data_IF_112558100574
#
_entry.id   IF_112558100574
#
_cell.length_a   1.000
_cell.length_b   1.000
_cell.length_c   1.000
_cell.angle_alpha   90.00
_cell.angle_beta   90.00
_cell.angle_gamma   90.00
#
_symmetry.space_group_name_H-M   'P 1'
#
loop_
_entity.id
_entity.type
_entity.pdbx_description
1 polymer ?
#
# COMPACT_ATOMS: atom_id res chain seq x y z
N UNK A 1 -12.81 -7.97 23.96
CA UNK A 1 -11.80 -6.75 23.57
C UNK A 1 -12.50 -5.84 23.64
N UNK A 2 -11.69 -4.44 24.33
CA UNK A 2 -11.54 -3.49 24.75
C UNK A 2 -12.01 -2.73 23.24
N UNK A 3 -13.05 -1.34 23.38
CA UNK A 3 -13.80 -0.79 22.42
C UNK A 3 -12.37 -0.71 21.16
N UNK A 4 -11.09 0.10 22.15
CA UNK A 4 -9.89 0.59 21.42
C UNK A 4 -9.12 -0.12 20.05
N UNK A 5 -9.64 -1.64 20.35
CA UNK A 5 -8.99 -2.66 19.71
C UNK A 5 -10.16 -3.00 18.52
N UNK A 6 -11.55 -2.66 18.53
CA UNK A 6 -12.54 -2.59 17.52
C UNK A 6 -12.34 -1.81 17.18
N UNK A 7 -11.95 -0.34 17.45
CA UNK A 7 -11.98 0.35 16.56
C UNK A 7 -10.26 0.37 15.46
N UNK A 8 -9.70 0.30 15.72
CA UNK A 8 -8.13 -0.02 15.65
C UNK A 8 -8.58 -1.00 14.28
N UNK A 9 -9.15 -2.13 14.63
CA UNK A 9 -9.33 -3.07 13.69
C UNK A 9 -10.04 -2.93 13.16
N UNK A 10 -10.84 -2.03 12.68
CA UNK A 10 -12.44 -1.59 11.89
C UNK A 10 -11.29 -0.85 10.61
N UNK A 11 -10.52 0.27 11.35
CA UNK A 11 -10.06 1.26 10.82
C UNK A 11 -8.58 0.34 9.62
N UNK A 12 -7.98 -0.70 10.17
CA UNK A 12 -7.13 -1.01 9.65
C UNK A 12 -7.72 -1.97 8.45
N UNK A 13 -9.07 -2.63 8.86
CA UNK A 13 -9.57 -2.84 7.31
C UNK A 13 -9.64 -2.14 6.32
N UNK A 14 -10.13 -0.81 6.48
CA UNK A 14 -10.36 0.07 6.03
C UNK A 14 -9.36 0.50 5.23
N UNK A 15 -8.20 0.78 5.38
CA UNK A 15 -7.48 1.19 5.27
C UNK A 15 -6.68 -0.03 4.28
N UNK A 16 -6.75 -1.25 4.82
CA UNK A 16 -5.99 -1.97 3.47
C UNK A 16 -6.93 -2.16 2.69
N UNK A 17 -8.04 -2.28 2.66
CA UNK A 17 -9.27 -2.06 1.37
C UNK A 17 -9.08 -0.95 0.63
N UNK A 18 -8.60 0.50 1.29
CA UNK A 18 -8.29 1.74 -0.10
C UNK A 18 -6.59 1.34 -0.29
N UNK A 19 -5.83 0.69 0.33
CA UNK A 19 -4.39 0.09 -0.03
C UNK A 19 -4.75 -0.64 -0.91
N UNK A 20 -5.50 -1.56 -1.07
CA UNK A 20 -6.01 -2.55 -2.33
C UNK A 20 -6.22 -1.90 -3.48
N UNK A 21 -7.26 -1.00 -3.48
CA UNK A 21 -8.15 -0.50 -4.72
C UNK A 21 -6.51 0.74 -5.13
N UNK A 22 -6.33 1.61 -4.47
CA UNK A 22 -4.85 2.01 -4.92
C UNK A 22 -3.96 1.54 -5.55
N UNK A 23 -3.65 0.54 -5.36
CA UNK A 23 -2.58 -0.35 -5.85
C UNK A 23 -2.55 -1.26 -6.81
N UNK A 24 -3.99 -1.91 -6.86
CA UNK A 24 -4.55 -2.09 -8.20
C UNK A 24 -4.52 -0.94 -9.36
N UNK A 25 -5.45 -0.15 -9.14
CA UNK A 25 -5.36 0.88 -10.18
C UNK A 25 -4.17 1.50 -10.74
N UNK A 26 -2.53 1.89 -9.59
CA UNK A 26 -1.53 1.96 -9.72
C UNK A 26 -0.45 0.89 -11.03
N UNK A 27 -0.86 -0.25 -10.06
CA UNK A 27 -0.87 -1.35 -11.30
C UNK A 27 -1.20 -1.27 -12.83
N UNK A 28 -2.59 -1.14 -13.08
CA UNK A 28 -3.36 -0.63 -14.50
C UNK A 28 -2.92 0.54 -15.02
N UNK A 29 -2.84 1.69 -14.53
CA UNK A 29 -2.05 2.78 -15.04
C UNK A 29 -1.05 2.80 -15.34
N UNK A 30 0.05 2.26 -14.38
CA UNK A 30 1.54 2.00 -14.88
C UNK A 30 1.77 1.07 -15.71
N UNK A 31 1.04 0.03 -16.11
CA UNK A 31 0.91 -0.93 -17.20
C UNK A 31 0.80 0.19 -18.72
N UNK A 32 -0.79 0.77 -18.51
CA UNK A 32 -0.93 1.61 -19.47
C UNK A 32 -0.10 2.56 -19.95
N UNK A 33 0.48 3.71 -19.16
CA UNK A 33 1.77 4.51 -19.51
C UNK A 33 2.80 3.62 -19.74
N UNK A 34 3.13 2.52 -19.72
CA UNK A 34 4.31 1.74 -20.23
C UNK A 34 3.74 1.16 -22.09
N UNK A 35 2.83 0.94 -22.06
CA UNK A 35 2.31 0.75 -23.46
C UNK A 35 2.04 2.30 -23.98
N UNK A 36 1.70 2.92 -23.25
CA UNK A 36 1.37 4.19 -24.37
C UNK A 36 2.58 5.18 -24.45
N UNK A 37 3.93 4.57 -23.90
CA UNK A 37 4.87 5.01 -23.64
C UNK A 37 5.47 6.80 -23.17
N UNK A 38 4.26 6.71 -22.54
CA UNK A 38 4.18 8.46 -21.67
C UNK A 38 5.10 8.45 -20.72
N UNK A 39 5.78 7.63 -20.22
CA UNK A 39 6.85 8.05 -18.98
C UNK A 39 6.56 8.43 -17.82
N UNK A 40 5.20 7.97 -17.61
CA UNK A 40 4.66 8.13 -16.24
C UNK A 40 4.11 7.43 -15.58
N UNK A 41 4.34 6.24 -15.46
CA UNK A 41 4.40 5.19 -14.74
C UNK A 41 5.70 5.22 -13.59
N UNK A 42 6.25 6.16 -13.58
CA UNK A 42 7.24 6.02 -12.04
C UNK A 42 6.32 6.96 -11.36
N UNK A 43 5.24 8.39 -11.66
CA UNK A 43 4.56 9.03 -10.96
C UNK A 43 3.40 8.53 -10.12
N UNK A 44 3.18 7.50 -11.15
CA UNK A 44 1.85 6.42 -10.66
C UNK A 44 1.92 5.49 -9.50
N UNK A 45 3.50 5.31 -9.18
CA UNK A 45 4.10 4.56 -8.63
C UNK A 45 3.81 5.06 -7.20
N UNK A 46 4.89 5.97 -7.26
CA UNK A 46 5.25 7.08 -6.22
C UNK A 46 3.85 7.62 -5.55
N UNK A 47 2.68 7.91 -6.31
CA UNK A 47 1.49 8.47 -5.88
C UNK A 47 0.87 7.33 -4.68
N UNK A 48 0.96 5.75 -5.68
CA UNK A 48 0.45 5.03 -4.78
C UNK A 48 1.37 4.60 -3.59
N UNK A 49 2.88 4.96 -3.40
CA UNK A 49 3.92 4.80 -2.05
C UNK A 49 3.32 6.05 -1.30
N UNK A 50 3.04 7.29 -1.83
CA UNK A 50 2.50 8.22 -0.58
C UNK A 50 1.17 7.94 -0.37
N UNK A 51 0.22 7.37 -0.29
CA UNK A 51 -0.99 7.09 -0.16
C UNK A 51 -0.84 5.92 0.76
N UNK A 52 -0.33 4.48 0.71
CA UNK A 52 0.37 3.85 1.30
C UNK A 52 1.26 4.62 2.85
N UNK A 53 2.16 5.85 2.40
CA UNK A 53 2.35 5.93 3.83
C UNK A 53 1.71 7.04 4.41
N UNK A 54 0.88 7.52 4.32
CA UNK A 54 -0.18 8.26 4.53
C UNK A 54 -1.56 7.37 5.06
N UNK A 55 -2.09 6.19 4.76
CA UNK A 55 -2.55 4.87 5.37
C UNK A 55 -1.91 4.53 6.69
N UNK A 56 -0.73 3.88 6.56
CA UNK A 56 0.26 3.97 7.77
C UNK A 56 0.31 4.76 9.00
N UNK A 57 0.71 6.31 8.56
CA UNK A 57 0.70 7.02 9.68
C UNK A 57 -0.35 7.45 10.50
N UNK A 58 -1.86 6.83 9.49
CA UNK A 58 -3.08 7.28 10.36
C UNK A 58 -3.05 6.05 11.38
N UNK A 59 -2.99 4.79 10.65
CA UNK A 59 -2.94 3.66 12.23
C UNK A 59 -2.08 4.02 12.96
N UNK A 60 -0.74 4.17 12.92
CA UNK A 60 0.43 4.62 13.94
C UNK A 60 -0.14 5.57 14.27
N UNK A 61 -0.81 6.76 14.32
CA UNK A 61 -1.28 8.40 15.37
C UNK A 61 -2.07 7.67 15.52
N UNK A 62 -3.24 6.33 15.78
CA UNK A 62 -4.57 6.18 16.10
C UNK A 62 -3.81 4.90 17.11
N UNK A 63 -2.93 4.05 16.92
CA UNK A 63 -2.59 2.77 17.27
C UNK A 63 -1.24 2.55 18.12
N UNK A 64 -0.52 3.89 18.01
CA UNK A 64 0.94 3.39 18.13
C UNK A 64 1.69 2.06 17.56
N UNK A 65 2.29 1.19 18.71
CA UNK A 65 2.78 0.21 18.46
C UNK A 65 2.21 -0.47 17.97
N UNK A 66 0.94 -0.88 18.17
CA UNK A 66 -0.67 -1.82 17.49
C UNK A 66 -0.71 -1.66 16.21
N UNK A 67 -0.47 0.06 15.92
CA UNK A 67 -1.02 0.94 14.65
C UNK A 67 0.48 0.59 13.87
N UNK A 68 1.65 0.27 14.26
CA UNK A 68 3.19 -0.30 13.28
C UNK A 68 2.26 -1.30 12.77
N UNK A 69 1.85 -2.66 13.84
CA UNK A 69 1.60 -3.78 13.49
C UNK A 69 0.26 -4.00 12.44
N UNK A 70 -0.67 -2.95 12.42
CA UNK A 70 -1.42 -2.82 11.73
C UNK A 70 -1.44 -2.10 10.31
N UNK A 71 -0.45 -1.32 10.27
CA UNK A 71 0.17 -0.93 8.80
C UNK A 71 1.17 -2.01 8.06
N UNK A 72 1.82 -2.79 9.21
CA UNK A 72 2.60 -4.15 8.53
C UNK A 72 1.62 -5.02 8.17
N UNK A 73 0.69 -4.92 8.36
CA UNK A 73 -0.25 -5.99 8.24
C UNK A 73 -1.13 -5.50 7.05
N UNK A 74 -1.77 -4.49 7.14
CA UNK A 74 -1.97 -3.75 5.88
C UNK A 74 -1.53 -3.99 4.77
N UNK A 75 0.01 -3.20 4.97
CA UNK A 75 0.98 -3.39 3.24
C UNK A 75 1.16 -5.09 2.58
N UNK A 76 1.55 -5.36 3.89
CA UNK A 76 1.31 -7.07 3.20
C UNK A 76 -0.17 -7.58 2.67
N UNK A 77 -0.64 -7.26 3.09
CA UNK A 77 -2.27 -7.79 2.41
C UNK A 77 -2.78 -6.78 1.48
N UNK A 78 -2.42 -5.55 1.31
CA UNK A 78 -2.63 -4.76 0.46
C UNK A 78 -1.78 -5.36 -1.34
N UNK A 79 -0.37 -5.78 -0.82
CA UNK A 79 0.36 -5.93 -1.81
C UNK A 79 0.00 -7.79 -2.36
N UNK A 80 -0.57 -7.98 -0.94
CA UNK A 80 -0.75 -9.51 -1.53
C UNK A 80 -2.14 -8.93 -2.69
N UNK A 81 -3.02 -8.73 -2.62
CA UNK A 81 -3.90 -8.67 -3.06
C UNK A 81 -3.57 -7.96 -4.52
N UNK A 82 -2.70 -6.99 -4.61
CA UNK A 82 -2.11 -6.15 -5.91
C UNK A 82 -0.92 -6.84 -6.95
N UNK A 83 -0.48 -7.60 -6.21
CA UNK A 83 0.35 -9.27 -6.74
C UNK A 83 -0.79 -10.57 -7.20
N UNK A 84 -1.80 -10.49 -7.18
CA UNK A 84 -2.81 -11.36 -7.40
C UNK A 84 -3.34 -11.35 -7.91
N UNK A 85 -3.57 -9.88 -8.38
CA UNK A 85 -4.35 -8.79 -9.73
C UNK A 85 -3.70 -8.33 -10.96
N UNK A 86 -2.34 -8.85 -10.41
CA UNK A 86 -2.08 -8.30 -11.46
C UNK A 86 -1.93 -8.77 -13.34
N UNK A 87 -2.40 -10.94 -13.29
CA UNK A 87 -2.84 -10.70 -14.73
C UNK A 87 -3.94 -9.89 -14.86
N UNK A 88 -5.10 -9.81 -14.05
CA UNK A 88 -5.85 -8.56 -14.52
C UNK A 88 -5.84 -6.94 -15.23
N UNK A 89 -5.24 -6.92 -14.21
CA UNK A 89 -4.48 -5.35 -14.41
C UNK A 89 -3.23 -5.13 -15.57
N UNK A 90 -3.01 -5.88 -15.95
CA UNK A 90 -2.57 -6.60 -17.53
C UNK A 90 -3.69 -6.48 -18.83
N UNK A 91 -4.65 -7.93 -18.70
CA UNK A 91 -5.45 -7.62 -19.19
C UNK A 91 -6.17 -6.27 -20.12
N UNK A 92 -6.71 -5.58 -18.12
CA UNK A 92 -7.70 -4.92 -18.23
C UNK A 92 -6.81 -3.37 -19.06
N UNK A 93 -5.02 -3.15 -19.12
CA UNK A 93 -4.57 -2.08 -19.32
C UNK A 93 -4.50 -2.74 -21.36
N UNK A 94 -4.79 -3.57 -22.08
CA UNK A 94 -4.78 -3.99 -23.20
C UNK A 94 -5.94 -3.47 -23.63
N UNK A 95 -7.04 -3.33 -22.95
CA UNK A 95 -8.39 -3.27 -23.40
C UNK A 95 -8.60 -2.41 -24.93
N UNK A 96 -8.00 -1.52 -24.93
CA UNK A 96 -7.47 -0.58 -25.97
C UNK A 96 -6.96 -1.15 -27.10
N UNK A 97 -6.36 -1.49 -27.22
CA UNK A 97 -5.25 -2.82 -28.60
C UNK A 97 -4.68 -4.23 -27.87
N UNK A 98 -6.02 -4.98 -28.01
CA UNK A 98 -5.52 -6.06 -26.90
C UNK A 98 -4.21 -6.62 -28.17
N UNK A 99 -4.23 -6.85 -29.44
CA UNK A 99 -3.19 -7.73 -30.31
C UNK A 99 -1.72 -7.23 -30.24
N UNK A 100 -1.56 -5.67 -30.13
CA UNK A 100 -0.69 -4.86 -29.66
C UNK A 100 -0.18 -5.43 -27.98
N UNK A 101 -0.78 -5.47 -27.63
CA UNK A 101 -0.73 -6.04 -25.65
C UNK A 101 -0.19 -7.38 -25.49
N UNK A 102 -0.76 -8.33 -26.63
CA UNK A 102 -0.25 -10.05 -26.48
C UNK A 102 0.79 -9.92 -27.02
N UNK A 103 1.09 -9.16 -28.15
CA UNK A 103 2.51 -9.52 -28.97
C UNK A 103 3.61 -8.77 -28.15
N UNK A 104 3.17 -7.64 -27.04
CA UNK A 104 4.58 -7.16 -26.56
C UNK A 104 4.65 -7.51 -25.22
N UNK A 105 3.71 -8.32 -24.66
CA UNK A 105 3.77 -8.62 -22.89
C UNK A 105 2.92 -10.24 -23.12
N UNK A 106 2.99 -10.87 -24.12
CA UNK A 106 1.89 -12.76 -24.10
C UNK A 106 3.05 -13.02 -23.21
N UNK A 107 4.62 -13.35 -22.95
CA UNK A 107 5.06 -13.54 -21.99
C UNK A 107 5.74 -13.07 -20.71
N UNK A 108 4.08 -12.77 -20.23
CA UNK A 108 4.64 -11.67 -18.37
C UNK A 108 4.48 -12.53 -17.53
N UNK A 109 6.03 -13.00 -17.12
CA UNK A 109 6.72 -13.87 -16.28
C UNK A 109 6.30 -13.07 -14.77
N UNK A 110 5.30 -13.69 -14.12
CA UNK A 110 4.91 -13.17 -12.56
C UNK A 110 6.21 -13.13 -11.65
N UNK A 111 6.58 -11.77 -11.42
CA UNK A 111 7.96 -11.48 -10.30
C UNK A 111 7.80 -12.81 -8.99
N UNK A 112 8.23 -13.22 -7.97
CA UNK A 112 8.13 -13.45 -6.76
C UNK A 112 7.41 -12.36 -5.98
N UNK A 113 6.84 -12.75 -5.32
CA UNK A 113 5.92 -11.94 -3.71
C UNK A 113 7.08 -11.42 -3.27
N UNK A 114 7.61 -12.09 -2.81
CA UNK A 114 8.88 -11.56 -1.98
C UNK A 114 9.59 -10.46 -2.36
N UNK A 115 10.04 -10.48 -3.76
CA UNK A 115 10.68 -9.41 -3.90
C UNK A 115 9.90 -7.88 -4.51
N UNK A 116 8.53 -8.59 -4.73
CA UNK A 116 7.64 -6.90 -4.99
C UNK A 116 6.97 -6.41 -3.78
N UNK A 117 7.12 -7.67 -2.86
CA UNK A 117 6.86 -7.07 -1.61
C UNK A 117 7.57 -6.03 -0.56
N UNK A 118 8.62 -6.52 -0.96
CA UNK A 118 10.05 -5.94 0.15
C UNK A 118 9.95 -4.47 0.21
N UNK A 119 10.22 -3.35 -0.89
CA UNK A 119 10.13 -2.40 -1.33
C UNK A 119 8.78 -1.51 -0.55
N UNK A 120 7.92 -2.10 -0.22
CA UNK A 120 6.50 -1.55 0.14
C UNK A 120 7.07 -1.67 1.77
N UNK A 121 7.07 -3.10 1.76
CA UNK A 121 6.93 -3.45 3.63
C UNK A 121 8.65 -2.58 3.93
N UNK A 122 10.05 -2.41 3.62
CA UNK A 122 10.56 -1.77 4.23
C UNK A 122 10.23 0.08 4.25
N UNK A 123 9.87 0.40 2.76
CA UNK A 123 9.59 1.58 3.07
C UNK A 123 8.51 2.22 3.59
N UNK A 124 7.22 1.23 3.99
CA UNK A 124 6.23 1.49 4.67
C UNK A 124 5.84 1.31 6.05
N UNK A 125 6.97 -0.07 6.01
CA UNK A 125 7.28 -0.70 8.08
C UNK A 125 8.23 0.44 8.38
N UNK A 126 9.43 0.43 7.82
CA UNK A 126 10.28 1.36 8.45
C UNK A 126 9.64 3.00 8.49
N UNK A 127 9.01 3.40 7.68
CA UNK A 127 8.45 4.79 8.00
C UNK A 127 7.55 4.67 9.48
N UNK A 128 6.65 3.98 9.05
CA UNK A 128 5.65 3.64 10.40
C UNK A 128 6.68 3.71 11.82
N UNK A 129 7.58 2.75 12.17
CA UNK A 129 8.24 2.60 13.02
C UNK A 129 8.63 4.37 13.17
N UNK A 130 9.56 4.46 12.03
CA UNK A 130 10.23 6.04 12.45
C UNK A 130 9.09 6.81 13.02
N UNK A 131 7.86 6.90 12.61
CA UNK A 131 6.89 7.57 12.66
C UNK A 131 6.44 7.61 14.41
N UNK A 132 6.60 6.03 14.38
CA UNK A 132 6.23 6.02 16.06
C UNK A 132 7.69 6.36 17.20
N UNK A 133 8.59 6.49 16.21
CA UNK A 133 10.18 6.30 17.17
C UNK A 133 10.10 8.10 17.61
N UNK A 134 10.19 8.82 16.36
CA UNK A 134 9.39 10.32 16.65
C UNK A 134 8.61 10.61 17.65
N UNK A 135 7.42 10.11 17.46
CA UNK A 135 6.15 10.56 18.42
C UNK A 135 7.27 10.56 19.73
N UNK A 136 7.69 9.15 19.89
CA UNK A 136 8.09 8.91 21.34
C UNK A 136 8.91 9.86 21.85
N UNK A 137 10.08 10.32 21.05
CA UNK A 137 10.92 11.60 21.16
C UNK A 137 10.43 12.46 21.33
N UNK A 138 9.39 12.47 20.57
CA UNK A 138 8.15 14.29 21.04
C UNK A 138 7.49 14.47 21.77
N UNK A 139 7.38 13.30 23.19
CA UNK A 139 6.64 12.97 24.11
C UNK A 139 5.38 13.52 23.86
N UNK A 140 4.54 13.06 22.67
CA UNK A 140 3.91 13.17 21.55
C UNK A 140 2.77 12.42 22.42
N UNK A 141 1.98 12.60 23.94
CA UNK A 141 1.36 11.33 24.29
C UNK A 141 -0.13 10.96 23.26
N UNK A 142 -0.51 10.30 23.27
CA UNK A 142 -1.81 9.96 22.47
C UNK A 142 -3.21 9.56 23.41
N UNK A 143 -2.86 9.60 24.82
CA UNK A 143 -3.90 9.67 25.73
C UNK A 143 -3.95 11.41 26.35
N UNK A 144 -3.19 12.34 26.46
CA UNK A 144 -3.37 13.48 27.42
C UNK A 144 -3.22 13.37 28.93
N UNK A 145 -3.03 13.87 29.92
CA UNK A 145 -2.76 13.75 31.43
C UNK A 145 -3.82 13.37 31.43
N UNK A 146 -3.58 11.73 32.20
CA UNK A 146 -4.39 10.59 32.59
C UNK A 146 -4.79 11.05 34.25
N UNK A 147 -4.46 12.20 34.55
CA UNK A 147 -4.62 12.72 36.06
C UNK A 147 -4.39 14.15 35.95
N UNK A 148 -5.73 14.64 36.30
CA UNK A 148 -6.24 16.20 36.96
C UNK A 148 -7.71 16.12 37.05
#
# INVERSE_FOLDING_TARGET
>A
MSGDARSLLALALGCTVAAAIFGFGANLFSFRNVFEETGRAPLVQTAATVVYLALALVLVFKGGWKGVLAAIAMIVCATAVSWALLPLSLGLAGVGDPAGYAERFGEFRRPSYSGWAAFDLFFVGGSAALAQGLRIVANADPRGSRDG
#
